data_IF_255779279691
#
_entry.id   IF_255779279691
#
_cell.length_a   1.000
_cell.length_b   1.000
_cell.length_c   1.000
_cell.angle_alpha   90.00
_cell.angle_beta   90.00
_cell.angle_gamma   90.00
#
_symmetry.space_group_name_H-M   'P 1'
#
loop_
_entity.id
_entity.type
_entity.pdbx_description
1 polymer ?
#
# COMPACT_ATOMS: atom_id res chain seq x y z
N UNK A 1 46.90 -94.81 -27.73
CA UNK A 1 45.84 -94.96 -28.22
C UNK A 1 45.17 -93.52 -28.21
N UNK A 2 44.93 -93.78 -29.13
CA UNK A 2 43.91 -92.34 -29.80
C UNK A 2 43.33 -91.06 -29.20
N UNK A 3 43.31 -90.11 -29.49
CA UNK A 3 42.07 -88.95 -29.58
C UNK A 3 42.70 -87.29 -30.17
N UNK A 4 42.75 -87.40 -31.28
CA UNK A 4 41.68 -86.74 -32.12
C UNK A 4 42.12 -84.95 -32.03
N UNK A 5 42.09 -84.74 -33.34
CA UNK A 5 42.13 -83.50 -33.82
C UNK A 5 40.78 -82.73 -33.89
N UNK A 6 40.32 -81.42 -33.45
CA UNK A 6 40.00 -80.89 -34.34
C UNK A 6 40.52 -79.00 -34.12
N UNK A 7 39.86 -78.36 -35.67
CA UNK A 7 40.49 -77.60 -36.22
C UNK A 7 39.29 -76.15 -36.14
N UNK A 8 40.58 -75.25 -36.09
CA UNK A 8 39.79 -73.81 -36.54
C UNK A 8 38.81 -73.08 -35.81
N UNK A 9 39.25 -71.85 -35.42
CA UNK A 9 38.78 -71.20 -36.23
C UNK A 9 39.17 -69.57 -35.75
N UNK A 10 39.97 -68.33 -36.70
CA UNK A 10 40.33 -66.80 -36.73
C UNK A 10 39.55 -66.18 -35.93
N UNK A 11 38.95 -65.29 -34.99
CA UNK A 11 38.20 -64.30 -34.67
C UNK A 11 39.28 -63.29 -33.89
N UNK A 12 38.99 -61.98 -35.36
CA UNK A 12 39.70 -60.85 -34.88
C UNK A 12 39.03 -59.84 -33.74
N UNK A 13 40.36 -59.49 -33.17
CA UNK A 13 40.20 -58.11 -32.21
C UNK A 13 39.00 -57.32 -32.42
N UNK A 14 38.83 -57.17 -31.05
CA UNK A 14 38.02 -55.96 -30.67
C UNK A 14 38.28 -55.43 -29.10
N UNK A 15 39.29 -54.48 -29.36
CA UNK A 15 39.76 -54.15 -28.01
C UNK A 15 38.53 -52.73 -27.49
N UNK A 16 37.50 -53.40 -27.13
CA UNK A 16 36.50 -51.89 -26.72
C UNK A 16 36.99 -51.63 -25.29
N UNK A 17 37.92 -50.64 -25.39
CA UNK A 17 38.45 -50.28 -24.30
C UNK A 17 36.74 -49.49 -23.35
N UNK A 18 36.59 -49.76 -22.22
CA UNK A 18 35.94 -49.46 -21.89
C UNK A 18 36.27 -48.30 -20.95
N UNK A 19 35.95 -46.78 -21.59
CA UNK A 19 35.88 -45.63 -20.70
C UNK A 19 35.20 -45.49 -19.77
N UNK A 20 35.23 -45.49 -18.84
CA UNK A 20 35.26 -45.21 -17.12
C UNK A 20 35.18 -43.71 -17.03
N UNK A 21 33.63 -43.28 -17.62
CA UNK A 21 33.79 -41.73 -17.65
C UNK A 21 33.40 -41.40 -16.18
N UNK A 22 34.22 -41.05 -15.80
CA UNK A 22 34.49 -40.43 -14.30
C UNK A 22 33.34 -39.22 -14.02
N UNK A 23 31.84 -39.38 -14.18
CA UNK A 23 30.78 -38.17 -14.05
C UNK A 23 31.40 -37.42 -13.17
N UNK A 24 32.28 -36.27 -13.01
CA UNK A 24 32.13 -35.09 -11.82
C UNK A 24 30.89 -34.75 -11.97
N UNK A 25 29.96 -35.28 -11.06
CA UNK A 25 28.72 -34.17 -10.76
C UNK A 25 29.44 -33.40 -9.79
N UNK A 26 29.12 -32.39 -10.82
CA UNK A 26 29.39 -30.55 -10.31
C UNK A 26 28.48 -30.66 -9.18
N UNK A 27 28.99 -30.55 -8.04
CA UNK A 27 28.15 -30.30 -6.54
C UNK A 27 28.62 -28.74 -6.80
N UNK A 28 27.93 -27.80 -7.94
CA UNK A 28 27.65 -26.37 -7.59
C UNK A 28 26.79 -26.59 -6.38
N UNK A 29 27.39 -25.86 -5.41
CA UNK A 29 26.78 -25.31 -3.84
C UNK A 29 25.79 -24.13 -4.71
N UNK A 30 24.80 -24.23 -4.54
CA UNK A 30 23.60 -23.25 -4.62
C UNK A 30 23.54 -22.38 -3.46
N UNK A 31 24.54 -21.83 -3.32
CA UNK A 31 24.61 -21.35 -1.92
C UNK A 31 23.48 -20.63 -1.20
N UNK A 32 22.65 -21.75 -0.29
CA UNK A 32 21.34 -21.09 0.12
C UNK A 32 21.50 -19.90 0.91
N UNK A 33 20.75 -18.81 0.12
CA UNK A 33 20.88 -17.71 1.19
C UNK A 33 19.65 -17.69 2.12
N UNK A 34 20.71 -17.59 3.59
CA UNK A 34 20.14 -17.70 4.61
C UNK A 34 19.46 -16.20 5.00
N UNK A 35 18.64 -16.21 5.53
CA UNK A 35 17.53 -15.95 6.67
C UNK A 35 17.75 -15.22 7.72
N UNK A 36 17.98 -14.28 8.96
CA UNK A 36 18.57 -14.69 9.83
C UNK A 36 17.38 -13.47 10.81
N UNK A 37 16.27 -14.10 10.38
CA UNK A 37 15.11 -13.96 11.34
C UNK A 37 14.20 -15.07 11.09
N UNK A 38 13.94 -16.04 12.24
CA UNK A 38 13.50 -17.08 12.56
C UNK A 38 12.41 -16.99 12.01
N UNK A 39 11.81 -16.26 12.01
CA UNK A 39 9.85 -16.10 12.01
C UNK A 39 9.59 -16.50 10.43
N UNK A 40 10.66 -15.73 9.55
CA UNK A 40 10.46 -15.75 8.04
C UNK A 40 11.98 -16.47 7.66
N UNK A 41 12.18 -17.87 8.27
CA UNK A 41 13.86 -18.31 7.68
C UNK A 41 13.59 -19.44 6.77
N UNK A 42 12.17 -19.84 6.43
CA UNK A 42 11.77 -21.40 6.07
C UNK A 42 12.53 -21.62 4.91
N UNK A 43 11.74 -20.38 4.01
CA UNK A 43 12.86 -20.30 2.43
C UNK A 43 12.79 -18.97 2.04
N UNK A 44 13.47 -18.46 1.39
CA UNK A 44 13.52 -17.53 0.63
C UNK A 44 13.81 -17.44 -1.01
N UNK A 45 13.58 -16.28 -1.74
CA UNK A 45 14.00 -15.87 -2.85
C UNK A 45 14.03 -14.25 -2.86
N UNK A 46 15.28 -13.80 -3.58
CA UNK A 46 15.91 -13.00 -4.03
C UNK A 46 16.91 -12.80 -4.01
N UNK A 47 17.41 -11.53 -4.11
CA UNK A 47 18.97 -11.11 -4.08
C UNK A 47 19.47 -11.40 -2.84
N UNK A 48 21.06 -12.11 -3.35
CA UNK A 48 21.99 -12.27 -2.08
C UNK A 48 23.52 -11.92 -2.31
N UNK A 49 23.95 -11.87 -1.23
CA UNK A 49 25.01 -11.41 -1.01
C UNK A 49 25.90 -12.22 0.46
N UNK A 50 27.22 -12.79 0.05
CA UNK A 50 27.76 -13.44 1.48
C UNK A 50 26.93 -14.53 1.96
N UNK A 51 26.52 -15.24 1.10
CA UNK A 51 25.23 -16.69 1.66
C UNK A 51 23.73 -16.05 2.11
N UNK A 52 24.04 -14.33 2.41
CA UNK A 52 22.89 -14.10 3.18
C UNK A 52 21.64 -13.19 2.52
N UNK A 53 20.24 -13.25 2.89
CA UNK A 53 19.49 -12.38 1.76
C UNK A 53 19.69 -10.58 1.85
N UNK A 54 19.66 -10.01 1.12
CA UNK A 54 20.29 -8.59 0.89
C UNK A 54 19.64 -7.98 -0.62
N UNK A 55 19.03 -6.93 -0.71
CA UNK A 55 18.17 -6.23 -1.30
C UNK A 55 16.78 -6.76 -1.50
N UNK A 56 16.11 -6.81 -2.57
CA UNK A 56 14.66 -7.02 -2.59
C UNK A 56 14.94 -8.61 -2.58
N UNK A 57 13.76 -9.51 -1.97
CA UNK A 57 13.29 -10.54 -2.20
C UNK A 57 12.10 -11.04 -0.96
N UNK A 58 11.75 -12.01 -0.68
CA UNK A 58 10.54 -12.94 -0.46
C UNK A 58 11.50 -13.99 0.78
N UNK A 59 10.90 -13.99 1.68
CA UNK A 59 10.85 -14.65 2.91
C UNK A 59 9.60 -15.21 3.32
N UNK A 60 9.36 -16.74 4.04
CA UNK A 60 8.69 -17.60 4.56
C UNK A 60 9.07 -18.49 5.39
N UNK A 61 8.26 -18.58 6.35
CA UNK A 61 8.40 -19.87 7.33
C UNK A 61 7.00 -19.86 7.90
N UNK A 62 6.73 -19.17 9.64
CA UNK A 62 5.79 -19.33 10.47
C UNK A 62 4.74 -17.91 9.97
N UNK A 63 5.69 -16.77 9.76
CA UNK A 63 5.74 -15.24 9.00
C UNK A 63 6.24 -15.24 7.90
N UNK A 64 5.78 -14.15 6.90
CA UNK A 64 6.42 -14.16 5.52
C UNK A 64 6.34 -12.66 5.74
N UNK A 65 7.60 -12.33 4.91
CA UNK A 65 8.21 -10.90 4.53
C UNK A 65 8.65 -11.07 2.76
N UNK A 66 8.00 -9.57 2.23
CA UNK A 66 8.34 -9.28 1.19
C UNK A 66 8.53 -7.68 1.46
N UNK A 67 10.26 -7.37 1.07
CA UNK A 67 10.65 -6.33 1.32
C UNK A 67 12.20 -6.20 0.58
N UNK A 68 13.14 -5.19 1.36
CA UNK A 68 14.28 -5.24 1.16
C UNK A 68 15.06 -5.93 2.23
N UNK A 69 16.02 -6.46 2.17
CA UNK A 69 16.76 -7.67 3.04
C UNK A 69 18.20 -6.78 2.98
N UNK A 70 18.56 -6.91 4.45
CA UNK A 70 20.65 -6.64 4.42
C UNK A 70 21.45 -7.05 5.65
N UNK A 71 22.15 -7.86 5.09
CA UNK A 71 22.82 -8.74 5.80
C UNK A 71 21.82 -9.86 6.70
N UNK A 72 20.47 -10.65 5.96
CA UNK A 72 20.18 -11.57 6.18
C UNK A 72 18.58 -11.22 6.80
N UNK A 73 18.72 -9.80 7.55
CA UNK A 73 17.21 -9.45 8.05
C UNK A 73 16.59 -8.30 6.82
N UNK A 74 14.90 -8.26 7.73
CA UNK A 74 14.54 -6.92 6.78
C UNK A 74 14.89 -5.89 6.96
N UNK A 75 15.20 -4.57 6.31
CA UNK A 75 15.48 -3.74 6.14
C UNK A 75 14.89 -2.62 5.20
N UNK A 76 15.06 -1.42 5.47
CA UNK A 76 14.30 -0.69 4.57
C UNK A 76 12.68 -1.03 4.10
N UNK A 77 12.11 -0.12 2.73
CA UNK A 77 10.57 -0.54 3.03
C UNK A 77 10.21 -2.33 2.51
N UNK A 78 9.44 -2.69 3.26
CA UNK A 78 8.56 -3.88 3.05
C UNK A 78 7.10 -4.24 3.89
N UNK A 79 7.08 -5.21 3.38
CA UNK A 79 5.38 -5.71 4.13
C UNK A 79 6.16 -7.28 4.72
N UNK A 80 5.69 -6.93 6.31
CA UNK A 80 5.45 -8.21 7.19
C UNK A 80 4.47 -8.85 7.37
N UNK A 81 3.88 -10.02 6.86
CA UNK A 81 2.08 -10.72 7.44
C UNK A 81 3.11 -12.23 8.75
N UNK A 82 2.08 -11.76 9.82
CA UNK A 82 2.13 -12.36 10.28
C UNK A 82 0.86 -13.78 10.03
N UNK A 83 1.40 -15.16 10.85
CA UNK A 83 0.48 -16.33 10.94
C UNK A 83 -0.83 -15.84 11.00
N UNK A 84 -1.42 -14.97 11.80
CA UNK A 84 -2.68 -14.47 12.38
C UNK A 84 -3.15 -13.64 11.28
N UNK A 85 -2.66 -13.38 9.66
CA UNK A 85 -3.09 -12.10 9.16
C UNK A 85 -2.49 -11.33 9.76
N UNK A 86 -2.64 -10.82 10.60
CA UNK A 86 -2.11 -9.23 10.65
C UNK A 86 -0.84 -9.01 9.65
N UNK A 87 -1.09 -7.59 9.80
CA UNK A 87 -0.09 -7.11 8.19
C UNK A 87 1.03 -5.60 8.70
N UNK A 88 2.09 -5.58 8.45
CA UNK A 88 2.64 -4.60 8.56
C UNK A 88 3.45 -3.94 7.30
N UNK A 89 3.37 -2.94 6.77
CA UNK A 89 3.83 -1.91 5.58
C UNK A 89 4.40 -0.72 6.03
N UNK A 90 5.91 -1.06 6.06
CA UNK A 90 6.58 0.27 6.63
C UNK A 90 7.79 -0.06 6.46
N UNK A 91 8.73 0.49 7.19
CA UNK A 91 10.20 0.56 7.09
C UNK A 91 10.45 -0.22 8.10
N UNK A 92 11.71 -0.79 7.74
CA UNK A 92 12.36 -2.18 8.76
C UNK A 92 14.05 -1.21 9.03
N UNK A 93 14.41 -1.87 10.27
CA UNK A 93 15.92 -2.03 10.54
C UNK A 93 16.34 -2.37 11.41
N UNK A 94 16.96 -3.34 10.95
CA UNK A 94 17.92 -4.50 11.57
C UNK A 94 16.69 -5.66 11.89
N UNK A 95 15.70 -5.89 10.87
CA UNK A 95 14.44 -6.74 11.65
C UNK A 95 13.49 -6.52 12.09
N UNK A 96 13.57 -4.69 12.61
CA UNK A 96 12.59 -4.39 13.17
C UNK A 96 11.96 -2.90 12.39
N UNK A 97 10.42 -3.70 13.14
CA UNK A 97 9.59 -2.31 12.35
C UNK A 97 10.35 -0.60 12.87
N UNK A 98 10.08 -0.03 12.14
CA UNK A 98 10.76 1.46 12.22
C UNK A 98 10.21 2.85 11.14
N UNK A 99 10.35 4.19 11.24
CA UNK A 99 10.22 4.82 10.62
C UNK A 99 8.64 5.04 10.23
N UNK A 100 8.42 5.81 9.85
CA UNK A 100 6.64 5.30 9.19
C UNK A 100 6.29 3.94 8.80
N UNK A 101 5.55 3.80 8.76
CA UNK A 101 4.30 2.69 8.72
C UNK A 101 3.10 2.07 9.02
N UNK A 102 2.28 1.66 8.45
CA UNK A 102 0.93 0.91 8.77
C UNK A 102 0.96 -0.56 8.88
N UNK A 103 -0.06 -0.74 10.31
CA UNK A 103 -0.47 -1.99 10.81
C UNK A 103 -1.56 -2.06 10.72
N UNK A 104 -1.71 -2.84 10.28
CA UNK A 104 -2.93 -3.89 10.22
C UNK A 104 -3.59 -5.09 10.47
N UNK A 105 -4.62 -5.11 11.72
CA UNK A 105 -4.43 -6.51 12.61
C UNK A 105 -6.25 -6.20 13.47
N UNK A 106 -6.33 -7.21 14.05
CA UNK A 106 -7.30 -7.77 14.98
C UNK A 106 -6.67 -6.93 16.39
N UNK A 107 -7.19 -5.65 16.92
CA UNK A 107 -7.28 -5.46 18.17
C UNK A 107 -8.47 -5.10 19.25
N UNK A 108 -8.04 -6.54 19.95
CA UNK A 108 -9.32 -6.57 20.84
C UNK A 108 -10.61 -7.40 20.30
N UNK A 109 -10.51 -7.94 19.06
CA UNK A 109 -11.51 -8.82 17.53
C UNK A 109 -11.68 -7.87 17.31
N UNK A 110 -11.70 -6.47 17.04
CA UNK A 110 -12.16 -5.63 16.03
C UNK A 110 -11.22 -5.19 14.80
N UNK A 111 -11.55 -5.44 13.61
CA UNK A 111 -10.25 -4.79 12.62
C UNK A 111 -9.80 -3.19 13.28
N UNK A 112 -8.34 -3.14 13.19
CA UNK A 112 -7.88 -1.98 13.60
C UNK A 112 -6.84 -1.84 12.51
N UNK A 113 -6.54 -0.41 12.46
CA UNK A 113 -5.48 0.30 11.19
C UNK A 113 -4.76 1.36 12.33
N UNK A 114 -3.77 1.22 12.32
CA UNK A 114 -2.55 2.47 13.29
C UNK A 114 -1.40 2.44 11.84
N UNK A 115 -1.43 3.99 11.49
CA UNK A 115 -0.52 4.44 10.68
C UNK A 115 0.16 5.18 12.00
N UNK A 116 1.60 5.04 11.77
CA UNK A 116 1.92 5.78 12.88
C UNK A 116 3.99 5.45 12.55
N UNK A 117 4.66 6.50 13.22
CA UNK A 117 6.00 6.02 13.49
C UNK A 117 6.22 5.20 14.53
N UNK A 118 6.74 4.50 13.88
CA UNK A 118 7.28 2.93 14.70
C UNK A 118 9.30 2.87 15.20
N UNK A 119 9.39 2.73 16.47
CA UNK A 119 10.69 2.48 16.55
C UNK A 119 11.52 1.42 17.67
N UNK A 120 12.00 0.67 16.93
CA UNK A 120 12.70 -0.82 17.85
C UNK A 120 11.05 -1.86 17.48
N UNK A 121 10.05 -1.71 16.75
CA UNK A 121 9.09 -2.65 16.96
C UNK A 121 7.73 -2.04 17.48
N UNK A 122 8.46 -0.56 18.22
CA UNK A 122 7.10 -0.03 19.09
C UNK A 122 6.43 0.92 18.46
N UNK A 123 5.60 1.13 18.45
CA UNK A 123 4.39 2.49 17.66
C UNK A 123 4.67 3.52 19.14
N UNK A 124 5.05 4.77 18.42
CA UNK A 124 5.73 5.71 19.24
C UNK A 124 4.53 7.13 18.78
N UNK A 125 4.48 7.33 17.89
CA UNK A 125 3.28 7.95 17.16
C UNK A 125 2.76 7.82 16.35
N UNK A 126 1.24 7.76 16.57
CA UNK A 126 -0.24 7.77 15.94
C UNK A 126 -0.18 8.57 14.72
N UNK A 127 -0.15 8.55 13.33
CA UNK A 127 -0.44 9.50 12.31
C UNK A 127 -1.91 9.27 12.81
N UNK A 128 -3.00 10.31 13.29
CA UNK A 128 -4.37 9.90 12.82
C UNK A 128 -4.59 9.69 11.16
N UNK A 129 -5.50 9.77 10.63
CA UNK A 129 -5.86 9.85 9.20
C UNK A 129 -6.68 11.74 9.64
N UNK A 130 -5.86 12.21 8.03
CA UNK A 130 -6.24 13.50 8.17
C UNK A 130 -7.90 13.89 8.59
N UNK A 131 -8.10 14.48 9.26
CA UNK A 131 -9.93 14.79 9.59
C UNK A 131 -10.74 15.45 8.16
N UNK A 132 -9.91 15.51 7.24
CA UNK A 132 -10.20 15.53 5.49
C UNK A 132 -9.54 15.28 4.82
N UNK A 133 -9.48 15.24 3.63
CA UNK A 133 -8.50 15.15 2.25
C UNK A 133 -9.38 16.14 1.43
N UNK A 134 -8.72 16.81 0.40
CA UNK A 134 -9.17 17.65 -0.79
C UNK A 134 -8.38 16.53 -1.77
N UNK A 135 -9.29 15.68 -2.76
CA UNK A 135 -9.16 15.01 -3.64
C UNK A 135 -8.92 15.85 -5.04
N UNK A 136 -9.57 16.76 -5.33
CA UNK A 136 -9.70 17.54 -6.50
C UNK A 136 -9.99 19.39 -6.18
N UNK A 137 -9.56 20.39 -6.87
CA UNK A 137 -10.26 21.72 -6.79
C UNK A 137 -9.46 22.47 -7.99
N UNK A 138 -10.28 22.55 -9.17
CA UNK A 138 -10.13 22.93 -10.07
C UNK A 138 -11.33 24.18 -10.29
N UNK A 139 -10.67 25.31 -10.67
CA UNK A 139 -10.80 26.65 -10.72
C UNK A 139 -11.32 27.12 -9.76
N UNK A 140 -11.45 26.70 -8.31
CA UNK A 140 -11.44 27.39 -7.28
C UNK A 140 -10.17 27.98 -6.38
N UNK A 141 -10.34 29.38 -6.49
CA UNK A 141 -9.21 29.86 -6.12
C UNK A 141 -8.71 30.21 -4.48
N UNK A 142 -9.91 29.51 -3.94
CA UNK A 142 -9.82 29.46 -2.37
C UNK A 142 -11.00 28.34 -2.35
N UNK A 143 -10.56 27.88 -0.90
CA UNK A 143 -11.38 27.04 -0.31
C UNK A 143 -10.56 27.13 1.62
N UNK A 144 -11.68 27.12 2.28
CA UNK A 144 -11.80 27.02 3.93
C UNK A 144 -12.80 25.41 4.29
N UNK A 145 -12.21 24.59 4.98
CA UNK A 145 -13.07 23.71 5.62
C UNK A 145 -12.56 23.78 6.78
N UNK A 146 -13.60 23.74 7.61
CA UNK A 146 -13.92 24.20 9.29
C UNK A 146 -15.04 23.41 9.63
N UNK A 147 -14.22 22.82 10.94
CA UNK A 147 -15.18 21.88 11.94
C UNK A 147 -15.98 23.08 12.72
N UNK A 148 -17.14 23.22 12.74
CA UNK A 148 -17.66 23.80 13.31
C UNK A 148 -18.65 23.35 14.54
N UNK A 149 -18.78 22.23 14.77
CA UNK A 149 -19.41 21.28 16.00
C UNK A 149 -19.71 20.05 15.43
N UNK A 150 -20.76 19.46 16.88
CA UNK A 150 -20.75 17.84 16.67
C UNK A 150 -21.78 17.28 16.21
N UNK A 151 -22.55 17.86 14.91
CA UNK A 151 -24.11 17.53 14.92
C UNK A 151 -23.61 17.06 13.12
N UNK A 152 -23.52 15.71 13.39
CA UNK A 152 -23.45 14.86 11.63
C UNK A 152 -23.93 15.98 10.45
N UNK A 153 -23.20 16.61 10.16
CA UNK A 153 -23.57 17.50 8.95
C UNK A 153 -22.75 18.54 8.25
N UNK A 154 -22.77 18.76 6.76
CA UNK A 154 -22.00 18.83 6.17
C UNK A 154 -22.81 20.70 5.40
N UNK A 155 -22.03 21.85 5.43
CA UNK A 155 -22.60 22.49 5.11
C UNK A 155 -21.26 23.41 4.40
N UNK A 156 -22.15 23.50 2.65
CA UNK A 156 -21.22 24.07 1.49
C UNK A 156 -21.96 25.43 1.68
N UNK A 157 -20.98 26.62 1.58
CA UNK A 157 -20.87 28.09 1.28
C UNK A 157 -19.99 28.41 -0.32
N UNK A 158 -20.70 29.20 -1.22
CA UNK A 158 -20.12 29.91 -2.74
C UNK A 158 -19.93 31.16 -1.85
N UNK A 159 -18.90 31.68 -1.77
CA UNK A 159 -18.58 33.02 -1.85
C UNK A 159 -17.80 33.88 -3.01
N UNK A 160 -18.00 34.64 -3.72
CA UNK A 160 -17.40 35.69 -4.25
C UNK A 160 -17.59 37.32 -3.97
N UNK A 161 -15.78 37.68 -3.97
CA UNK A 161 -15.74 39.14 -3.33
C UNK A 161 -16.00 39.51 -2.28
N UNK A 162 -16.17 38.27 -1.37
CA UNK A 162 -16.22 38.65 -0.13
C UNK A 162 -18.28 38.52 0.55
N UNK A 163 -18.98 38.07 -0.20
CA UNK A 163 -20.28 38.10 -0.29
C UNK A 163 -20.53 36.67 -1.10
N UNK A 164 -21.97 36.00 -0.24
CA UNK A 164 -22.62 35.20 -1.03
C UNK A 164 -22.37 35.36 -2.30
N UNK A 165 -21.76 34.08 -3.24
CA UNK A 165 -22.22 33.83 -4.36
C UNK A 165 -23.06 33.34 -5.10
N UNK A 166 -24.39 34.69 -5.87
CA UNK A 166 -25.48 33.79 -6.19
C UNK A 166 -25.16 33.54 -7.92
N UNK A 167 -24.10 33.74 -7.73
CA UNK A 167 -23.88 33.68 -9.40
C UNK A 167 -23.18 32.52 -9.85
N UNK A 168 -24.38 31.60 -9.78
CA UNK A 168 -23.68 30.07 -9.96
C UNK A 168 -24.61 29.07 -10.70
N UNK A 169 -24.53 28.62 -11.62
CA UNK A 169 -25.68 27.68 -12.25
C UNK A 169 -24.78 26.25 -12.94
N UNK A 170 -25.69 25.49 -12.92
CA UNK A 170 -25.80 24.04 -13.15
C UNK A 170 -25.08 23.48 -11.63
N UNK A 171 -25.30 23.92 -10.38
CA UNK A 171 -24.91 23.65 -9.42
C UNK A 171 -24.83 21.82 -8.76
N UNK A 172 -24.30 21.15 -8.95
CA UNK A 172 -24.81 19.39 -8.61
C UNK A 172 -23.62 19.33 -7.40
N UNK A 173 -24.36 18.69 -5.89
CA UNK A 173 -23.77 18.30 -5.24
C UNK A 173 -23.97 16.97 -4.87
N UNK A 174 -22.89 16.19 -4.67
CA UNK A 174 -23.32 14.46 -4.49
C UNK A 174 -22.21 14.14 -3.60
N UNK A 175 -22.62 13.67 -2.32
CA UNK A 175 -22.41 12.95 -1.57
C UNK A 175 -22.66 11.31 -1.57
N UNK A 176 -21.53 10.60 -0.86
CA UNK A 176 -22.23 9.36 -0.62
C UNK A 176 -23.25 8.58 0.30
N UNK A 177 -23.34 9.21 1.42
CA UNK A 177 -24.31 9.27 2.57
C UNK A 177 -24.87 11.06 2.50
N UNK A 178 -25.71 10.98 3.73
CA UNK A 178 -25.91 12.01 3.83
C UNK A 178 -27.89 12.28 3.60
N UNK A 179 -28.72 12.82 4.17
CA UNK A 179 -29.29 13.47 3.54
C UNK A 179 -29.57 15.19 3.25
N UNK A 180 -30.21 15.61 1.67
CA UNK A 180 -29.72 16.42 1.25
C UNK A 180 -30.48 17.85 2.60
N UNK A 181 -29.71 18.80 2.74
CA UNK A 181 -30.20 19.82 3.69
C UNK A 181 -30.09 21.08 3.19
N UNK A 182 -30.71 22.30 3.32
CA UNK A 182 -30.15 23.77 2.51
C UNK A 182 -30.36 24.59 4.10
N UNK A 183 -29.69 25.33 5.23
CA UNK A 183 -30.13 26.08 5.88
C UNK A 183 -29.21 27.49 5.62
N UNK A 184 -30.47 28.31 5.33
CA UNK A 184 -29.84 29.44 4.20
C UNK A 184 -29.45 30.05 3.26
N UNK A 185 -28.47 30.52 3.01
CA UNK A 185 -27.60 30.09 1.42
C UNK A 185 -26.89 29.33 1.51
N UNK A 186 -26.22 28.18 2.58
CA UNK A 186 -25.81 27.06 2.31
C UNK A 186 -26.62 25.69 2.06
N UNK A 187 -25.92 25.32 1.00
CA UNK A 187 -26.08 23.85 0.53
C UNK A 187 -25.34 23.08 1.43
N UNK A 188 -26.02 21.65 1.80
CA UNK A 188 -25.33 20.52 2.96
C UNK A 188 -26.37 19.26 2.65
N UNK A 189 -25.77 18.43 3.48
CA UNK A 189 -26.15 17.23 4.03
C UNK A 189 -26.07 17.06 5.59
N UNK A 190 -27.22 16.68 6.45
CA UNK A 190 -27.57 15.93 7.50
C UNK A 190 -27.36 14.22 7.73
N UNK A 191 -27.52 13.94 9.00
CA UNK A 191 -27.11 12.41 9.61
C UNK A 191 -26.15 12.04 8.41
N UNK A 192 -24.85 12.35 8.07
CA UNK A 192 -23.79 11.99 7.21
C UNK A 192 -23.28 11.19 8.24
N UNK A 193 -22.67 10.04 7.13
CA UNK A 193 -22.18 8.70 7.88
C UNK A 193 -20.78 9.34 7.65
N UNK A 194 -19.44 8.35 8.28
CA UNK A 194 -18.16 9.00 8.18
C UNK A 194 -17.94 7.67 7.76
N UNK A 195 -16.32 7.55 6.65
CA UNK A 195 -16.29 8.73 5.91
C UNK A 195 -17.02 9.34 5.04
N UNK A 196 -17.47 10.65 4.58
CA UNK A 196 -18.02 10.84 3.89
C UNK A 196 -17.12 11.39 2.63
N UNK A 197 -17.74 10.99 1.22
CA UNK A 197 -17.10 11.11 0.01
C UNK A 197 -17.70 12.29 -0.33
N UNK A 198 -17.38 13.43 -1.36
CA UNK A 198 -18.21 14.56 -1.85
C UNK A 198 -17.92 15.04 -3.44
N UNK A 199 -18.64 15.30 -4.11
CA UNK A 199 -18.38 15.91 -5.10
C UNK A 199 -19.05 17.48 -5.16
N UNK A 200 -18.21 18.48 -6.07
CA UNK A 200 -19.62 19.80 -6.10
C UNK A 200 -18.56 20.38 -7.79
N UNK A 201 -19.62 20.19 -8.90
CA UNK A 201 -19.47 20.90 -9.38
C UNK A 201 -20.67 22.08 -9.93
N UNK A 202 -19.95 22.97 -10.68
CA UNK A 202 -20.73 23.90 -11.14
C UNK A 202 -19.98 25.03 -12.09
N UNK A 203 -21.22 26.08 -12.66
CA UNK A 203 -20.24 26.88 -13.36
C UNK A 203 -20.48 28.72 -12.80
N UNK A 204 -19.47 28.99 -12.77
CA UNK A 204 -19.49 30.33 -12.53
C UNK A 204 -18.86 31.37 -13.14
N UNK A 205 -18.81 32.82 -13.31
CA UNK A 205 -18.19 33.70 -14.11
C UNK A 205 -16.86 33.94 -13.33
N UNK A 206 -15.94 34.83 -14.19
CA UNK A 206 -14.79 35.39 -13.56
C UNK A 206 -15.45 36.11 -12.49
N UNK A 207 -14.42 37.00 -12.61
CA UNK A 207 -14.40 38.25 -11.51
C UNK A 207 -15.00 39.55 -12.20
N UNK A 208 -14.46 39.56 -13.02
CA UNK A 208 -15.21 40.25 -14.49
C UNK A 208 -16.18 40.13 -14.85
N UNK A 209 -16.91 38.99 -14.59
CA UNK A 209 -18.33 39.10 -15.68
C UNK A 209 -18.22 38.02 -17.06
N UNK A 210 -16.96 38.16 -17.63
CA UNK A 210 -17.10 38.19 -18.84
C UNK A 210 -17.02 36.70 -19.78
N UNK A 211 -16.62 35.61 -18.61
CA UNK A 211 -15.98 34.52 -18.81
C UNK A 211 -16.86 33.32 -18.08
N UNK A 212 -17.66 32.36 -18.24
CA UNK A 212 -18.12 31.12 -17.97
C UNK A 212 -16.43 30.56 -17.69
N UNK A 213 -16.27 29.44 -16.01
CA UNK A 213 -15.43 28.09 -15.99
C UNK A 213 -16.33 27.21 -15.62
N UNK A 214 -16.17 26.33 -15.68
CA UNK A 214 -16.93 24.85 -15.15
C UNK A 214 -15.55 24.77 -13.39
N UNK A 215 -16.36 24.54 -12.45
CA UNK A 215 -15.98 24.15 -11.06
C UNK A 215 -15.91 23.06 -10.93
N UNK A 216 -14.80 22.60 -10.50
CA UNK A 216 -15.01 20.88 -9.83
C UNK A 216 -13.99 20.77 -8.43
N UNK A 217 -15.18 20.13 -7.56
CA UNK A 217 -14.13 20.36 -5.71
C UNK A 217 -14.57 18.82 -5.67
N UNK A 218 -13.39 18.16 -5.15
CA UNK A 218 -13.92 16.35 -4.48
C UNK A 218 -13.13 16.36 -3.56
N UNK A 219 -13.76 15.84 -2.36
CA UNK A 219 -13.55 15.56 -0.65
C UNK A 219 -13.51 14.46 -0.35
N UNK A 220 -12.62 14.01 0.57
CA UNK A 220 -13.31 13.19 1.83
C UNK A 220 -13.04 13.78 3.28
N UNK A 221 -14.26 13.16 3.95
CA UNK A 221 -14.65 14.12 5.09
C UNK A 221 -14.04 12.53 6.20
N UNK A 222 -13.41 12.35 6.94
CA UNK A 222 -13.02 10.60 7.77
C UNK A 222 -13.42 11.57 9.52
N UNK A 223 -13.65 12.91 10.03
CA UNK A 223 -13.90 13.17 11.39
C UNK A 223 -15.38 13.30 11.14
N UNK A 224 -16.40 12.72 12.54
CA UNK A 224 -17.64 12.67 12.35
C UNK A 224 -17.02 14.29 13.07
N UNK A 225 -18.67 14.80 12.60
CA UNK A 225 -19.27 16.66 13.31
C UNK A 225 -19.86 17.54 12.26
N UNK A 226 -19.57 18.74 12.70
CA UNK A 226 -20.15 19.74 11.40
C UNK A 226 -19.30 20.28 10.96
N UNK A 227 -19.28 20.14 9.58
CA UNK A 227 -18.09 20.59 8.54
C UNK A 227 -18.94 21.77 7.88
N UNK A 228 -18.14 22.84 7.56
CA UNK A 228 -18.80 23.88 6.99
C UNK A 228 -17.43 24.28 6.02
N UNK A 229 -17.58 23.84 4.79
CA UNK A 229 -16.67 24.23 3.42
C UNK A 229 -17.09 25.44 2.77
N UNK A 230 -16.53 26.37 2.82
CA UNK A 230 -16.61 27.67 1.80
C UNK A 230 -15.80 27.56 0.45
N UNK A 231 -16.21 28.02 -0.43
CA UNK A 231 -15.90 28.03 -1.71
C UNK A 231 -15.99 29.28 -2.49
N UNK A 232 -14.80 29.62 -2.65
CA UNK A 232 -14.56 31.31 -2.97
C UNK A 232 -13.54 31.26 -4.82
N UNK A 233 -14.68 31.52 -5.57
CA UNK A 233 -14.48 32.12 -6.94
C UNK A 233 -14.32 33.53 -6.95
#
# INVERSE_FOLDING_TARGET
MKLKIQAALIGAITFTAMVLSIQYVTLGQSQECKVLQPEISSAYTGKCKNGLAHGKGKAWGTDSYEGKFKNGLPHGFGIYTWANGDKYEGNFYNGQMHGKGVFKGKINGKDSVYTGYWDKGVLHHKILPPKYQIITARNVQRYTMTKTGSEKRLLIAFTQNGTTNNNISNLQIVCDTGTPLKLGEKYGFENVLYPVNCKITYQTPNALRTVWYDVSFEFIINEAGEWTLNLFN
#
